data_IF_827475409651
#
_entry.id   IF_827475409651
#
_cell.length_a   1.000
_cell.length_b   1.000
_cell.length_c   1.000
_cell.angle_alpha   90.00
_cell.angle_beta   90.00
_cell.angle_gamma   90.00
#
_symmetry.space_group_name_H-M   'P 1'
#
loop_
_entity.id
_entity.type
_entity.pdbx_description
1 polymer ?
#
# COMPACT_ATOMS: atom_id res chain seq x y z
N UNK A 1 -21.35 15.33 15.59
CA UNK A 1 -19.89 14.41 15.66
C UNK A 1 -19.94 14.40 14.04
N UNK A 2 -18.22 14.72 13.75
CA UNK A 2 -17.27 15.03 12.53
C UNK A 2 -16.94 14.08 12.04
N UNK A 3 -17.63 13.88 10.54
CA UNK A 3 -16.86 12.93 10.15
C UNK A 3 -15.25 12.60 9.87
N UNK A 4 -14.57 13.73 10.74
CA UNK A 4 -12.81 13.35 10.78
C UNK A 4 -12.53 12.70 12.26
N UNK A 5 -13.76 12.43 13.24
CA UNK A 5 -13.08 11.37 13.81
C UNK A 5 -13.10 9.76 13.12
N UNK A 6 -13.76 9.43 12.48
CA UNK A 6 -14.04 8.57 12.03
C UNK A 6 -13.02 7.94 11.14
N UNK A 7 -12.15 8.91 10.42
CA UNK A 7 -11.44 8.74 9.50
C UNK A 7 -10.10 8.44 11.08
N UNK A 8 -10.33 9.24 11.75
CA UNK A 8 -8.75 9.18 13.01
C UNK A 8 -9.15 7.39 13.89
N UNK A 9 -10.61 7.02 13.86
CA UNK A 9 -10.62 6.03 14.51
C UNK A 9 -10.11 4.59 13.47
N UNK A 10 -10.53 4.86 12.27
CA UNK A 10 -10.67 3.91 11.29
C UNK A 10 -9.08 3.27 11.28
N UNK A 11 -7.74 4.44 11.42
CA UNK A 11 -6.42 4.19 11.27
C UNK A 11 -6.11 3.39 12.21
N UNK A 12 -6.56 3.41 13.29
CA UNK A 12 -5.65 3.03 14.84
C UNK A 12 -5.68 1.36 15.13
N UNK A 13 -7.06 0.84 14.12
CA UNK A 13 -7.24 -0.58 14.23
C UNK A 13 -6.31 -1.23 13.47
N UNK A 14 -6.00 -0.94 12.32
CA UNK A 14 -4.97 -2.04 11.47
C UNK A 14 -3.51 -2.08 12.35
N UNK A 15 -3.32 -1.45 13.16
CA UNK A 15 -1.53 -1.45 13.57
C UNK A 15 -1.62 -3.14 14.59
N UNK A 16 -2.65 -3.18 15.25
CA UNK A 16 -3.07 -4.26 16.08
C UNK A 16 -2.60 -5.39 16.12
N UNK A 17 -2.91 -5.85 14.66
CA UNK A 17 -2.95 -7.33 14.68
C UNK A 17 -1.35 -8.13 13.99
N UNK A 18 -0.17 -7.05 14.21
CA UNK A 18 1.44 -7.43 13.75
C UNK A 18 1.78 -7.62 15.43
N UNK A 19 1.35 -7.52 16.85
CA UNK A 19 2.35 -7.47 17.33
C UNK A 19 2.92 -9.25 18.19
N UNK A 20 2.47 -10.10 17.52
CA UNK A 20 2.31 -11.31 17.77
C UNK A 20 3.99 -12.80 17.17
N UNK A 21 4.20 -11.63 16.37
CA UNK A 21 5.75 -12.28 15.97
C UNK A 21 6.94 -12.40 16.52
N UNK A 22 6.82 -12.34 17.43
CA UNK A 22 8.25 -12.71 17.78
C UNK A 22 8.15 -13.88 18.71
N UNK A 23 7.50 -14.52 19.33
CA UNK A 23 7.12 -15.55 20.19
C UNK A 23 7.53 -17.28 19.43
N UNK A 24 7.17 -16.84 18.05
CA UNK A 24 6.93 -17.86 17.21
C UNK A 24 8.40 -19.19 16.79
N UNK A 25 9.47 -17.88 16.76
CA UNK A 25 10.78 -19.09 16.22
C UNK A 25 11.52 -19.77 17.19
N UNK A 26 11.37 -19.55 19.06
CA UNK A 26 11.44 -19.69 19.96
C UNK A 26 11.33 -20.98 20.12
N UNK A 27 9.86 -21.57 20.25
CA UNK A 27 8.69 -22.31 20.37
C UNK A 27 9.18 -23.69 19.12
N UNK A 28 9.03 -22.86 17.75
CA UNK A 28 9.55 -24.13 16.57
C UNK A 28 10.97 -24.57 17.35
N UNK A 29 11.88 -23.77 17.33
CA UNK A 29 13.06 -24.57 17.65
C UNK A 29 12.90 -25.24 18.70
N UNK A 30 12.54 -24.90 19.86
CA UNK A 30 11.83 -25.88 21.11
C UNK A 30 11.63 -27.42 20.80
N UNK A 31 10.15 -26.97 19.58
CA UNK A 31 9.64 -28.40 19.37
C UNK A 31 10.48 -29.74 18.75
N UNK A 32 11.38 -28.76 18.05
CA UNK A 32 12.41 -29.42 16.80
C UNK A 32 13.55 -30.02 17.58
N UNK A 33 14.09 -29.62 18.77
CA UNK A 33 15.19 -29.81 19.96
C UNK A 33 14.47 -31.40 20.66
N UNK A 34 13.25 -30.69 20.77
CA UNK A 34 12.76 -31.92 21.40
C UNK A 34 12.32 -33.19 20.96
N UNK A 35 11.66 -33.13 19.78
CA UNK A 35 11.63 -34.06 19.21
C UNK A 35 13.26 -34.34 18.74
N UNK A 36 13.82 -34.19 18.50
CA UNK A 36 15.50 -34.73 18.33
C UNK A 36 15.93 -35.60 19.22
N UNK A 37 15.85 -34.91 20.53
CA UNK A 37 16.09 -35.68 21.66
C UNK A 37 15.65 -36.74 21.80
N UNK A 38 14.13 -36.88 21.73
CA UNK A 38 12.97 -37.88 21.97
C UNK A 38 13.40 -39.05 21.22
N UNK A 39 13.83 -38.41 19.63
CA UNK A 39 13.51 -40.02 18.91
C UNK A 39 15.08 -40.21 19.01
N UNK A 40 16.31 -39.81 19.52
CA UNK A 40 17.73 -40.06 19.64
C UNK A 40 17.66 -41.14 21.15
N UNK A 41 16.56 -40.25 21.91
CA UNK A 41 16.51 -41.56 23.35
C UNK A 41 15.40 -43.08 23.09
N UNK A 42 15.33 -42.76 22.09
CA UNK A 42 13.90 -43.99 21.45
C UNK A 42 14.31 -44.89 20.76
N UNK A 43 15.10 -44.94 19.75
CA UNK A 43 15.97 -45.50 18.62
C UNK A 43 16.95 -46.41 18.83
N UNK A 44 16.34 -48.08 19.19
CA UNK A 44 17.48 -49.03 18.99
C UNK A 44 18.09 -49.27 17.81
N UNK A 45 17.02 -48.43 16.91
CA UNK A 45 17.85 -48.94 15.09
C UNK A 45 18.04 -47.71 14.54
N UNK A 46 19.11 -47.58 14.00
CA UNK A 46 19.57 -45.86 13.56
C UNK A 46 19.28 -45.40 12.51
N UNK A 47 18.74 -45.93 11.40
CA UNK A 47 18.48 -45.86 9.80
C UNK A 47 16.74 -44.99 10.25
N UNK A 48 15.92 -45.95 10.68
CA UNK A 48 14.36 -45.24 11.02
C UNK A 48 14.71 -44.30 11.46
N UNK A 49 15.43 -43.79 12.23
CA UNK A 49 15.48 -42.76 13.22
C UNK A 49 16.36 -41.28 12.26
N UNK A 50 16.94 -41.53 11.00
CA UNK A 50 17.49 -41.00 10.28
C UNK A 50 16.40 -40.85 9.13
N UNK A 51 15.73 -41.41 9.18
CA UNK A 51 15.17 -41.35 7.61
C UNK A 51 13.45 -40.58 8.44
N UNK A 52 12.99 -40.61 9.56
CA UNK A 52 12.14 -39.82 9.94
C UNK A 52 12.46 -38.35 10.39
N UNK A 53 13.29 -38.20 10.57
CA UNK A 53 13.60 -36.85 11.16
C UNK A 53 14.05 -35.88 9.44
N UNK A 54 14.68 -36.57 8.91
CA UNK A 54 14.42 -35.85 7.22
C UNK A 54 13.53 -35.40 6.64
N UNK A 55 12.48 -36.55 6.58
CA UNK A 55 10.85 -36.16 6.27
C UNK A 55 10.70 -35.38 6.94
N UNK A 56 10.61 -34.51 8.54
CA UNK A 56 10.09 -33.98 9.13
C UNK A 56 10.47 -32.30 8.59
N UNK A 57 11.90 -32.20 8.70
CA UNK A 57 12.46 -31.54 8.37
C UNK A 57 12.19 -30.69 6.57
N UNK A 58 12.01 -31.64 6.06
CA UNK A 58 11.85 -31.50 4.40
C UNK A 58 10.09 -30.79 4.78
N UNK A 59 8.95 -31.02 5.76
CA UNK A 59 7.86 -30.34 5.49
C UNK A 59 7.77 -29.60 5.91
N UNK A 60 8.91 -29.69 7.49
CA UNK A 60 9.08 -28.03 8.29
C UNK A 60 9.46 -26.67 7.08
N UNK A 61 10.22 -26.83 6.31
CA UNK A 61 10.95 -26.79 5.42
C UNK A 61 9.41 -25.97 4.07
N UNK A 62 9.19 -27.03 3.91
CA UNK A 62 7.83 -26.78 2.94
C UNK A 62 6.68 -25.68 3.27
N UNK A 63 6.41 -25.72 5.02
CA UNK A 63 5.66 -25.19 5.66
C UNK A 63 5.92 -23.42 5.65
N UNK A 64 7.34 -23.68 6.02
CA UNK A 64 7.82 -21.77 5.73
C UNK A 64 7.94 -21.75 4.52
N UNK A 65 8.15 -22.29 3.03
CA UNK A 65 8.34 -21.34 2.15
C UNK A 65 6.74 -21.21 1.42
N UNK A 66 5.68 -22.03 1.61
CA UNK A 66 4.36 -21.66 1.35
C UNK A 66 3.77 -20.65 2.13
N UNK A 67 4.27 -20.93 3.77
CA UNK A 67 3.89 -19.23 4.64
C UNK A 67 4.66 -18.07 3.59
N UNK A 68 5.93 -18.25 3.43
CA UNK A 68 6.29 -17.18 2.58
C UNK A 68 5.92 -16.35 1.33
N UNK A 69 5.63 -17.97 0.63
CA UNK A 69 4.93 -17.75 -0.58
C UNK A 69 3.64 -16.33 -0.50
N UNK A 70 2.80 -16.99 0.15
CA UNK A 70 1.19 -16.43 0.82
C UNK A 70 1.81 -15.20 1.54
N UNK A 71 2.53 -14.47 2.28
CA UNK A 71 2.84 -13.62 2.49
C UNK A 71 3.10 -12.69 1.36
N UNK A 72 4.23 -12.63 0.43
CA UNK A 72 4.82 -11.98 -0.78
C UNK A 72 3.10 -11.90 -1.36
N UNK A 73 2.25 -12.91 -1.62
CA UNK A 73 1.31 -12.83 -2.56
C UNK A 73 0.54 -11.55 -1.48
N UNK A 74 0.26 -12.04 -0.48
CA UNK A 74 -0.86 -10.84 0.24
C UNK A 74 0.02 -9.30 0.15
N UNK A 75 1.53 -9.20 -0.04
CA UNK A 75 1.61 -8.34 -0.12
C UNK A 75 1.44 -7.40 -1.21
N UNK A 76 2.10 -7.87 -2.70
CA UNK A 76 1.45 -7.93 -3.88
C UNK A 76 0.19 -7.59 -4.10
N UNK A 77 -0.58 -7.73 -3.32
CA UNK A 77 -2.14 -7.50 -3.58
C UNK A 77 -2.69 -6.15 -3.22
N UNK A 78 -1.84 -5.83 -2.29
CA UNK A 78 -1.86 -4.24 -1.55
C UNK A 78 -1.43 -3.14 -2.17
N UNK A 79 -0.39 -3.57 -3.08
CA UNK A 79 0.90 -3.03 -4.20
C UNK A 79 -0.75 -2.16 -5.09
N UNK A 80 -1.63 -3.05 -5.85
CA UNK A 80 -2.27 -3.11 -6.85
C UNK A 80 -3.55 -2.64 -6.30
N UNK A 81 -4.04 -2.65 -5.09
CA UNK A 81 -5.17 -2.35 -4.12
C UNK A 81 -4.82 -0.60 -3.90
N UNK A 82 -3.85 -0.13 -3.78
CA UNK A 82 -3.52 0.99 -3.62
C UNK A 82 -3.53 1.78 -5.27
N UNK A 83 -3.28 1.03 -6.60
CA UNK A 83 -3.79 2.27 -7.48
C UNK A 83 -4.67 1.90 -8.18
N UNK A 84 -5.50 1.13 -7.95
CA UNK A 84 -7.05 0.85 -8.21
C UNK A 84 -7.90 1.93 -7.25
N UNK A 85 -7.76 3.03 -6.83
CA UNK A 85 -9.28 3.83 -6.91
C UNK A 85 -10.61 3.18 -7.13
N UNK A 86 -11.44 3.00 -6.95
CA UNK A 86 -12.57 2.35 -7.04
C UNK A 86 -13.49 3.56 -8.47
N UNK A 87 -13.34 3.45 -9.75
CA UNK A 87 -13.70 3.58 -10.53
C UNK A 87 -15.09 3.86 -10.17
N UNK A 88 -15.64 5.29 -9.58
CA UNK A 88 -17.25 5.80 -9.71
C UNK A 88 -17.59 5.35 -11.29
N UNK A 89 -19.06 4.67 -10.69
CA UNK A 89 -19.99 4.74 -12.09
C UNK A 89 -19.74 5.66 -13.32
N UNK A 90 -19.39 5.77 -14.92
CA UNK A 90 -19.21 6.41 -15.76
C UNK A 90 -21.00 6.98 -15.71
N UNK A 91 -20.82 8.52 -15.65
CA UNK A 91 -21.70 9.14 -16.21
C UNK A 91 -20.69 10.33 -17.18
N UNK A 92 -21.15 10.05 -18.71
CA UNK A 92 -20.76 10.98 -19.45
C UNK A 92 -20.17 12.38 -19.15
N UNK A 93 -19.00 12.48 -20.02
CA UNK A 93 -18.27 13.61 -20.45
C UNK A 93 -18.31 15.05 -19.56
N UNK A 94 -17.71 15.14 -18.58
CA UNK A 94 -16.96 16.08 -18.29
C UNK A 94 -16.12 16.96 -19.19
N UNK A 95 -16.52 18.18 -19.29
CA UNK A 95 -15.79 19.47 -20.19
C UNK A 95 -14.68 19.76 -19.36
N UNK A 96 -13.66 19.64 -20.00
CA UNK A 96 -12.29 20.16 -19.68
C UNK A 96 -12.84 21.70 -18.99
N UNK A 97 -12.26 22.07 -17.58
CA UNK A 97 -11.99 23.21 -17.04
C UNK A 97 -11.78 24.11 -18.21
N UNK A 98 -12.82 25.51 -18.31
CA UNK A 98 -12.55 26.24 -19.54
C UNK A 98 -10.65 26.76 -19.32
N UNK A 99 -10.15 26.82 -20.38
CA UNK A 99 -8.84 27.02 -20.25
C UNK A 99 -9.25 28.68 -20.46
N UNK A 100 -8.49 28.62 -19.08
CA UNK A 100 -8.15 30.77 -18.22
C UNK A 100 -8.02 31.75 -19.50
N UNK A 101 -8.95 32.61 -19.60
CA UNK A 101 -9.25 33.50 -20.53
C UNK A 101 -7.51 33.91 -20.77
N UNK A 102 -7.19 34.34 -22.07
CA UNK A 102 -5.66 34.97 -22.34
C UNK A 102 -5.73 36.29 -21.56
N UNK A 103 -4.37 36.35 -21.33
CA UNK A 103 -4.43 37.80 -20.30
C UNK A 103 -3.07 38.21 -21.22
N UNK A 104 -3.62 39.92 -21.58
CA UNK A 104 -2.47 40.77 -22.07
C UNK A 104 -2.51 41.79 -21.28
N UNK A 105 -1.16 42.71 -21.31
CA UNK A 105 -0.70 43.56 -20.68
C UNK A 105 -0.93 45.21 -21.32
N UNK A 106 -1.61 45.78 -20.53
CA UNK A 106 -2.08 47.21 -21.37
C UNK A 106 -0.57 48.17 -21.59
N UNK A 107 -0.91 48.56 -23.05
CA UNK A 107 0.28 49.27 -23.91
C UNK A 107 0.51 49.95 -23.29
N UNK A 108 0.01 50.66 -22.47
CA UNK A 108 -0.07 52.48 -21.85
C UNK A 108 0.86 51.95 -20.22
N UNK A 109 -0.19 51.51 -19.25
CA UNK A 109 0.49 51.53 -17.80
C UNK A 109 1.26 50.16 -17.50
N UNK A 110 1.03 49.15 -18.30
CA UNK A 110 1.95 47.81 -18.00
C UNK A 110 0.55 47.12 -17.28
N UNK A 111 -0.19 46.78 -16.88
CA UNK A 111 -1.15 46.20 -16.04
C UNK A 111 -1.87 45.12 -16.86
N UNK A 112 -2.03 44.22 -15.98
CA UNK A 112 -2.38 43.07 -16.62
C UNK A 112 -3.95 43.27 -16.85
N UNK A 113 -4.46 42.97 -18.09
CA UNK A 113 -6.70 43.16 -18.53
C UNK A 113 -6.10 41.59 -19.25
N UNK A 114 -7.64 41.81 -19.22
CA UNK A 114 -8.06 40.71 -20.12
C UNK A 114 -8.10 40.37 -21.85
N UNK A 115 -7.45 39.59 -22.49
CA UNK A 115 -7.10 39.86 -23.98
C UNK A 115 -8.76 40.61 -24.39
N UNK A 116 -9.93 40.17 -23.81
CA UNK A 116 -11.06 40.56 -24.74
C UNK A 116 -11.21 42.01 -24.21
N UNK A 117 -10.70 42.68 -23.61
CA UNK A 117 -10.88 44.05 -23.01
C UNK A 117 -10.39 44.98 -23.89
N UNK A 118 -11.05 45.74 -24.42
CA UNK A 118 -10.68 46.76 -25.37
C UNK A 118 -10.38 48.43 -24.88
N UNK A 119 -10.37 48.33 -23.55
CA UNK A 119 -10.00 49.64 -22.60
C UNK A 119 -9.16 48.84 -21.08
N UNK A 120 -8.54 50.01 -20.67
CA UNK A 120 -7.73 49.20 -19.77
C UNK A 120 -8.51 49.96 -18.29
N UNK A 121 -9.33 48.82 -17.14
CA UNK A 121 -9.72 49.42 -16.42
C UNK A 121 -9.14 50.52 -15.27
N UNK A 122 -7.97 50.13 -15.53
CA UNK A 122 -6.97 51.35 -14.18
C UNK A 122 -6.64 52.33 -14.89
N UNK A 123 -6.34 52.32 -16.31
CA UNK A 123 -5.72 53.43 -16.65
C UNK A 123 -7.00 54.36 -17.98
N UNK A 124 -7.69 53.95 -17.95
CA UNK A 124 -9.25 54.10 -19.21
C UNK A 124 -9.04 53.84 -20.85
N UNK A 125 -7.55 53.82 -21.07
CA UNK A 125 -6.79 53.53 -22.25
C UNK A 125 -7.05 52.39 -23.34
N UNK A 126 -7.51 52.68 -24.47
CA UNK A 126 -7.96 51.74 -25.47
C UNK A 126 -6.74 51.06 -25.79
N UNK A 127 -7.53 49.64 -25.61
CA UNK A 127 -6.61 48.51 -26.37
C UNK A 127 -6.53 48.30 -27.88
N UNK A 128 -5.68 48.54 -28.63
CA UNK A 128 -6.00 47.93 -30.32
C UNK A 128 -5.72 46.25 -29.69
N UNK A 129 -6.30 45.56 -30.35
CA UNK A 129 -6.37 44.28 -30.54
C UNK A 129 -4.95 43.37 -31.46
#
# INVERSE_FOLDING_TARGET
MNEMNLQYYRRRWRYRRYGGWRGGIGFTIFIITSIIWVVWSAARDRDTAITLTIIFIIILVAVIVIGIIIAIVVKRRKSVEGDIAPAAPAPEMREQPPAAPPMKYCIQCGKQIKADDKFCLDCGATQNP
#
